data_IF_092985559383
#
_entry.id   IF_092985559383
#
_cell.length_a   1.000
_cell.length_b   1.000
_cell.length_c   1.000
_cell.angle_alpha   90.00
_cell.angle_beta   90.00
_cell.angle_gamma   90.00
#
_symmetry.space_group_name_H-M   'P 1'
#
loop_
_entity.id
_entity.type
_entity.pdbx_description
1 polymer ?
#
# COMPACT_ATOMS: atom_id res chain seq x y z
N UNK A 1 -3.34 -14.23 -8.71
CA UNK A 1 -3.70 -12.92 -9.45
C UNK A 1 -4.21 -13.34 -10.93
N UNK A 2 -5.10 -12.78 -11.67
CA UNK A 2 -5.46 -12.98 -12.97
C UNK A 2 -4.14 -12.15 -13.50
N UNK A 3 -4.47 -13.06 -15.28
CA UNK A 3 -3.02 -12.53 -16.17
C UNK A 3 -3.93 -11.15 -16.58
N UNK A 4 -1.95 -10.36 -16.68
CA UNK A 4 -2.25 -9.40 -17.08
C UNK A 4 -1.87 -9.07 -19.04
N UNK A 5 -2.60 -8.06 -19.28
CA UNK A 5 -2.69 -7.87 -20.85
C UNK A 5 -1.60 -7.79 -21.70
N UNK A 6 -0.57 -7.06 -20.91
CA UNK A 6 0.63 -7.51 -21.27
C UNK A 6 1.77 -7.03 -20.40
N UNK A 7 3.40 -7.23 -20.82
CA UNK A 7 4.71 -7.16 -19.54
C UNK A 7 3.95 -5.87 -19.03
N UNK A 8 4.05 -4.61 -19.61
CA UNK A 8 4.15 -3.47 -19.34
C UNK A 8 2.91 -2.70 -18.03
N UNK A 9 2.11 -3.88 -18.21
CA UNK A 9 1.36 -3.73 -17.11
C UNK A 9 1.75 -4.52 -16.07
N UNK A 10 2.37 -5.47 -16.03
CA UNK A 10 2.86 -6.21 -15.32
C UNK A 10 4.24 -5.50 -14.25
N UNK A 11 4.69 -4.69 -15.32
CA UNK A 11 5.82 -3.87 -14.93
C UNK A 11 5.49 -2.41 -13.94
N UNK A 12 4.64 -2.42 -14.41
CA UNK A 12 3.68 -0.55 -13.72
C UNK A 12 2.89 -1.61 -12.49
N UNK A 13 2.34 -2.44 -12.28
CA UNK A 13 1.78 -2.71 -11.25
C UNK A 13 3.00 -3.47 -10.24
N UNK A 14 3.97 -4.11 -10.48
CA UNK A 14 4.77 -4.29 -10.00
C UNK A 14 5.91 -3.49 -9.13
N UNK A 15 5.80 -1.81 -10.46
CA UNK A 15 7.03 -1.42 -9.57
C UNK A 15 6.45 -0.18 -8.28
N UNK A 16 4.89 -0.60 -8.15
CA UNK A 16 4.06 0.27 -6.90
C UNK A 16 3.30 -0.89 -6.04
N UNK A 17 3.71 -1.81 -6.25
CA UNK A 17 3.51 -2.97 -5.02
C UNK A 17 4.18 -3.31 -3.93
N UNK A 18 5.62 -3.22 -4.25
CA UNK A 18 6.17 -3.27 -3.00
C UNK A 18 5.89 -2.12 -2.00
N UNK A 19 6.21 -0.61 -2.86
CA UNK A 19 6.23 0.55 -1.75
C UNK A 19 4.36 0.34 -1.11
N UNK A 20 3.45 -0.54 -1.73
CA UNK A 20 1.94 -0.45 -0.76
C UNK A 20 1.82 -1.22 0.09
N UNK A 21 2.51 -2.30 -0.25
CA UNK A 21 2.71 -3.43 0.93
C UNK A 21 3.29 -2.85 1.80
N UNK A 22 4.67 -2.45 1.90
CA UNK A 22 5.57 -2.01 3.06
C UNK A 22 4.88 -0.66 3.81
N UNK A 23 3.72 -0.19 3.04
CA UNK A 23 3.04 1.29 3.57
C UNK A 23 1.52 0.75 4.74
N UNK A 24 1.05 -0.46 4.21
CA UNK A 24 0.13 -0.44 4.73
C UNK A 24 0.19 -1.80 5.88
N UNK A 25 1.51 -2.52 5.67
CA UNK A 25 2.02 -3.64 6.32
C UNK A 25 1.77 -3.22 7.88
N UNK A 26 0.66 -2.84 8.68
CA UNK A 26 0.51 -2.53 10.15
C UNK A 26 0.16 -4.18 11.17
N UNK A 27 1.20 -4.24 11.91
CA UNK A 27 0.72 -5.18 12.45
C UNK A 27 -0.69 -4.75 13.39
N UNK A 28 -1.96 -5.68 13.29
CA UNK A 28 -2.69 -6.00 13.76
C UNK A 28 -3.15 -6.38 14.99
N UNK A 29 -2.56 -7.55 15.23
CA UNK A 29 -2.71 -8.30 16.38
C UNK A 29 -1.40 -7.86 17.34
N UNK A 30 -0.72 -7.10 17.23
CA UNK A 30 0.06 -6.26 18.73
C UNK A 30 -0.61 -4.84 18.80
N UNK A 31 -1.09 -4.75 18.42
CA UNK A 31 -1.62 -3.06 18.46
C UNK A 31 -3.10 -2.73 19.01
N UNK A 32 -3.29 -1.69 19.78
CA UNK A 32 -5.16 -1.33 19.53
C UNK A 32 -5.97 -1.06 18.44
N UNK A 33 -7.02 -1.38 18.32
CA UNK A 33 -7.77 -1.11 17.65
C UNK A 33 -7.68 0.46 16.73
N UNK A 34 -7.37 1.38 17.81
CA UNK A 34 -7.72 2.50 17.66
C UNK A 34 -6.20 3.06 16.80
N UNK A 35 -5.11 2.68 17.54
CA UNK A 35 -3.85 2.85 17.03
C UNK A 35 -3.39 2.31 15.92
N UNK A 36 -3.80 1.17 15.30
CA UNK A 36 -4.32 0.60 14.15
C UNK A 36 -4.87 1.49 12.81
N UNK A 37 -6.27 2.17 13.59
CA UNK A 37 -6.94 3.41 12.16
C UNK A 37 -5.55 4.41 12.76
N UNK A 38 -5.05 4.80 13.18
CA UNK A 38 -4.35 6.13 13.05
C UNK A 38 -2.92 5.83 12.46
N UNK A 39 -2.60 4.77 12.59
CA UNK A 39 -1.22 4.13 11.41
C UNK A 39 -2.05 3.94 10.03
N UNK A 40 -3.11 3.01 9.65
CA UNK A 40 -3.53 3.16 8.50
C UNK A 40 -3.88 4.80 8.11
N UNK A 41 -4.37 5.31 8.54
CA UNK A 41 -5.29 6.88 8.19
C UNK A 41 -3.73 7.46 7.58
N UNK A 42 -2.37 7.55 8.86
CA UNK A 42 -1.38 8.46 8.27
C UNK A 42 -0.57 7.34 7.04
N UNK A 43 -0.91 6.23 6.48
CA UNK A 43 -0.48 5.26 5.70
C UNK A 43 -1.25 5.98 4.25
N UNK A 44 -2.73 6.48 4.41
CA UNK A 44 -3.41 6.74 3.51
C UNK A 44 -2.76 7.97 2.90
N UNK A 45 -2.37 9.46 4.14
CA UNK A 45 -2.16 10.33 3.69
C UNK A 45 -0.92 10.67 3.05
N UNK A 46 0.43 9.89 3.46
CA UNK A 46 1.51 9.04 2.56
C UNK A 46 1.24 8.96 0.79
N UNK A 47 0.10 7.87 1.20
CA UNK A 47 0.17 7.31 -0.16
C UNK A 47 -0.52 8.34 -1.25
N UNK A 48 -1.43 9.29 -0.73
CA UNK A 48 -2.09 10.28 -1.64
C UNK A 48 -0.63 11.39 -1.93
N UNK A 49 0.20 11.13 -1.19
CA UNK A 49 1.19 12.39 -1.63
C UNK A 49 1.91 11.46 -2.98
N UNK A 50 2.31 10.21 -2.71
CA UNK A 50 3.07 9.26 -3.41
C UNK A 50 2.63 9.47 -4.58
N UNK A 51 0.81 9.02 -4.76
CA UNK A 51 0.38 8.93 -5.92
C UNK A 51 -0.06 10.41 -7.04
N UNK A 52 0.05 11.07 -6.14
CA UNK A 52 0.12 12.85 -6.82
C UNK A 52 1.66 13.54 -7.06
N UNK A 53 2.80 12.52 -6.78
CA UNK A 53 3.96 13.20 -7.25
C UNK A 53 4.51 12.51 -8.85
#
# INVERSE_FOLDING_TARGET
>A
MKRFKSQRHLQRFVSIHDPITNLFQIPRHDISSSHHRELRSEAMNLWGKIARA
#
